data_IF_283160964206
#
_entry.id   IF_283160964206
#
_cell.length_a   1.000
_cell.length_b   1.000
_cell.length_c   1.000
_cell.angle_alpha   90.00
_cell.angle_beta   90.00
_cell.angle_gamma   90.00
#
_symmetry.space_group_name_H-M   'P 1'
#
loop_
_entity.id
_entity.type
_entity.pdbx_description
1 polymer ?
#
# COMPACT_ATOMS: atom_id res chain seq x y z
N UNK A 1 -0.98 -15.07 11.53
CA UNK A 1 -1.45 -15.29 10.77
C UNK A 1 -0.21 -14.55 9.39
N UNK A 2 0.11 -15.48 8.14
CA UNK A 2 1.38 -15.16 7.48
C UNK A 2 0.88 -14.45 5.46
N UNK A 3 1.60 -14.02 5.52
CA UNK A 3 2.08 -14.03 3.58
C UNK A 3 3.23 -14.55 3.16
N UNK A 4 3.28 -14.97 2.21
CA UNK A 4 4.26 -15.35 1.31
C UNK A 4 4.73 -14.60 0.08
N UNK A 5 5.59 -14.10 -0.14
CA UNK A 5 5.99 -13.88 -1.72
C UNK A 5 6.74 -15.04 -1.74
N UNK A 6 5.94 -15.41 -3.36
CA UNK A 6 6.93 -16.24 -3.98
C UNK A 6 7.71 -15.75 -4.52
N UNK A 7 8.60 -16.83 -5.35
CA UNK A 7 9.86 -15.91 -6.49
C UNK A 7 9.31 -15.29 -7.69
N UNK A 8 10.59 -14.17 -7.94
CA UNK A 8 9.77 -13.91 -9.57
C UNK A 8 9.78 -14.75 -10.48
N UNK A 9 9.23 -14.52 -11.45
CA UNK A 9 9.09 -15.13 -12.47
C UNK A 9 10.25 -14.96 -13.60
N UNK A 10 10.52 -13.66 -13.68
CA UNK A 10 11.83 -13.21 -14.41
C UNK A 10 12.35 -12.68 -13.60
N UNK A 11 13.83 -12.41 -14.04
CA UNK A 11 15.06 -11.34 -13.21
C UNK A 11 14.76 -10.54 -14.21
N UNK A 12 14.93 -9.34 -13.57
CA UNK A 12 15.20 -7.42 -13.67
C UNK A 12 15.56 -7.65 -15.65
N UNK A 13 16.48 -8.36 -16.35
CA UNK A 13 16.82 -8.31 -17.31
C UNK A 13 16.20 -8.43 -17.83
N UNK A 14 15.18 -9.46 -18.11
CA UNK A 14 14.28 -10.59 -18.66
C UNK A 14 13.04 -9.91 -18.72
N UNK A 15 12.13 -9.56 -17.65
CA UNK A 15 11.70 -8.07 -17.02
C UNK A 15 11.70 -7.13 -18.40
N UNK A 16 13.14 -6.27 -18.40
CA UNK A 16 13.02 -5.27 -19.63
C UNK A 16 12.76 -5.84 -21.11
N UNK A 17 13.74 -6.71 -21.10
CA UNK A 17 13.60 -7.58 -22.57
C UNK A 17 11.75 -7.85 -22.75
N UNK A 18 10.85 -8.25 -22.02
CA UNK A 18 9.77 -8.76 -22.19
C UNK A 18 8.66 -8.05 -22.25
N UNK A 19 8.81 -6.74 -22.21
CA UNK A 19 7.82 -5.58 -21.57
C UNK A 19 7.28 -5.93 -20.34
N UNK A 20 7.51 -6.98 -19.37
CA UNK A 20 6.82 -7.29 -18.16
C UNK A 20 7.42 -6.45 -16.97
N UNK A 21 6.48 -6.43 -16.10
CA UNK A 21 6.56 -6.19 -14.67
C UNK A 21 7.96 -7.15 -13.73
N UNK A 22 8.65 -6.46 -12.98
CA UNK A 22 9.22 -7.48 -11.68
C UNK A 22 8.47 -7.70 -10.78
N UNK A 23 8.30 -8.81 -10.31
CA UNK A 23 6.89 -8.76 -9.41
C UNK A 23 7.12 -10.36 -8.74
N UNK A 24 6.64 -10.29 -7.51
CA UNK A 24 6.69 -11.83 -6.99
C UNK A 24 5.38 -12.13 -6.58
N UNK A 25 4.94 -13.74 -6.76
CA UNK A 25 2.97 -14.04 -6.58
C UNK A 25 3.40 -13.85 -4.81
N UNK A 26 1.82 -12.99 -4.48
CA UNK A 26 1.83 -12.74 -3.12
C UNK A 26 0.52 -13.54 -2.36
N UNK A 27 0.91 -14.47 -1.71
CA UNK A 27 -0.15 -15.52 -0.99
C UNK A 27 -0.08 -15.24 0.64
N UNK A 28 -1.61 -15.43 0.75
CA UNK A 28 -1.78 -14.79 2.16
C UNK A 28 -2.67 -16.11 2.84
N UNK A 29 -2.50 -16.90 3.64
CA UNK A 29 -3.15 -17.76 4.43
C UNK A 29 -4.38 -17.11 5.10
N UNK A 30 -5.86 -17.44 4.61
CA UNK A 30 -6.90 -17.26 5.03
C UNK A 30 -7.40 -18.24 5.93
N UNK A 31 -8.48 -17.85 6.93
CA UNK A 31 -9.21 -18.76 7.73
C UNK A 31 -10.06 -18.54 7.74
N UNK A 32 -11.46 -19.23 6.86
CA UNK A 32 -12.93 -19.25 7.69
C UNK A 32 -13.50 -19.99 8.69
N UNK A 33 -13.92 -18.85 9.73
CA UNK A 33 -14.39 -19.51 11.18
C UNK A 33 -16.46 -19.72 10.61
N UNK A 34 -16.81 -20.94 10.65
CA UNK A 34 -18.56 -20.90 10.83
C UNK A 34 -18.80 -20.47 12.28
N UNK A 35 -18.96 -19.88 12.72
CA UNK A 35 -19.58 -19.29 14.49
C UNK A 35 -20.94 -20.07 14.57
N UNK A 36 -21.54 -20.93 13.97
CA UNK A 36 -22.89 -21.58 14.06
C UNK A 36 -22.58 -22.40 15.16
N UNK A 37 -23.52 -22.33 16.44
CA UNK A 37 -22.86 -22.86 17.98
C UNK A 37 -22.80 -24.84 17.66
N UNK A 38 -24.14 -25.18 16.07
CA UNK A 38 -24.35 -26.39 16.28
C UNK A 38 -23.17 -26.95 14.85
N UNK A 39 -22.72 -26.12 14.46
CA UNK A 39 -22.00 -26.85 13.23
C UNK A 39 -20.72 -25.78 12.82
N UNK A 40 -19.90 -25.77 13.89
CA UNK A 40 -18.74 -24.95 14.28
C UNK A 40 -17.52 -26.10 13.17
N UNK A 41 -17.39 -25.16 12.21
CA UNK A 41 -16.06 -25.31 11.02
C UNK A 41 -15.13 -24.39 11.19
N UNK A 42 -14.05 -25.06 10.55
CA UNK A 42 -12.78 -23.94 10.55
C UNK A 42 -12.02 -24.46 9.17
N UNK A 43 -12.07 -23.37 8.24
CA UNK A 43 -11.51 -23.74 7.07
C UNK A 43 -9.98 -22.73 6.91
N UNK A 44 -9.15 -23.41 6.49
CA UNK A 44 -7.70 -22.94 5.89
C UNK A 44 -7.75 -23.18 4.79
N UNK A 45 -6.76 -21.74 4.20
CA UNK A 45 -6.05 -22.01 2.89
C UNK A 45 -5.58 -20.94 2.22
N UNK A 46 -4.50 -21.04 1.38
CA UNK A 46 -3.62 -20.24 1.19
C UNK A 46 -4.24 -19.54 -0.28
N UNK A 47 -4.56 -18.48 -0.36
CA UNK A 47 -5.09 -17.81 -1.64
C UNK A 47 -3.75 -17.01 -2.16
N UNK A 48 -4.12 -16.53 -3.41
CA UNK A 48 -3.33 -15.64 -4.84
C UNK A 48 -4.22 -14.48 -3.58
N UNK A 49 -2.96 -13.73 -3.93
CA UNK A 49 -3.37 -11.98 -3.53
C UNK A 49 -3.28 -11.38 -4.83
N UNK A 50 -2.07 -11.75 -5.88
CA UNK A 50 -1.82 -10.75 -6.94
C UNK A 50 -0.79 -10.72 -6.97
N UNK A 51 0.26 -9.90 -8.03
CA UNK A 51 1.64 -9.81 -8.05
C UNK A 51 2.06 -8.75 -7.58
N UNK A 52 3.40 -8.79 -6.75
CA UNK A 52 3.77 -7.79 -5.89
C UNK A 52 4.86 -7.16 -6.42
N UNK A 53 4.93 -5.97 -6.82
CA UNK A 53 5.95 -5.36 -8.16
C UNK A 53 6.87 -5.70 -6.79
N UNK A 54 8.54 -5.98 -6.89
CA UNK A 54 9.92 -5.85 -5.95
C UNK A 54 10.45 -4.53 -6.45
N UNK A 55 11.16 -3.98 -5.78
CA UNK A 55 12.37 -3.22 -5.48
C UNK A 55 13.19 -3.85 -6.41
N UNK A 56 14.32 -2.83 -6.77
CA UNK A 56 15.31 -3.44 -6.99
C UNK A 56 16.97 -3.07 -6.45
N UNK A 57 17.86 -3.48 -6.42
CA UNK A 57 19.10 -2.63 -5.57
C UNK A 57 19.37 -1.55 -5.42
N UNK A 58 18.88 -0.81 -6.84
CA UNK A 58 18.95 0.82 -7.08
C UNK A 58 17.78 1.77 -6.45
N UNK A 59 16.64 1.20 -5.84
CA UNK A 59 15.67 1.69 -5.51
C UNK A 59 14.60 1.66 -6.48
N UNK A 60 14.70 1.49 -7.51
CA UNK A 60 13.69 1.36 -8.54
C UNK A 60 12.48 -0.14 -8.84
N UNK A 61 11.73 0.08 -9.54
CA UNK A 61 10.56 -0.67 -10.08
C UNK A 61 10.48 -0.95 -11.87
N UNK A 62 10.98 -2.29 -12.01
CA UNK A 62 10.19 -2.49 -13.42
C UNK A 62 8.70 -2.99 -13.65
N UNK A 63 8.25 -1.92 -14.39
CA UNK A 63 6.89 -1.96 -14.75
C UNK A 63 6.67 -2.35 -15.88
N UNK A 64 6.15 -3.36 -16.95
CA UNK A 64 6.07 -3.04 -17.90
C UNK A 64 7.16 -2.83 -18.55
N UNK A 65 8.37 -3.61 -18.46
CA UNK A 65 9.87 -3.15 -19.60
C UNK A 65 10.05 -2.07 -18.82
N UNK A 66 9.51 -1.01 -18.40
CA UNK A 66 10.32 0.44 -17.85
C UNK A 66 10.55 0.58 -16.97
N UNK A 67 11.86 0.77 -16.50
CA UNK A 67 12.21 1.45 -15.11
C UNK A 67 11.75 2.55 -14.82
N UNK A 68 11.03 2.43 -13.96
CA UNK A 68 10.13 3.82 -12.71
C UNK A 68 10.77 3.80 -11.24
N UNK A 69 10.33 4.80 -10.71
CA UNK A 69 11.19 5.19 -9.41
C UNK A 69 9.68 5.71 -8.64
N UNK A 70 9.38 5.58 -7.60
CA UNK A 70 8.14 6.26 -6.64
C UNK A 70 9.01 6.86 -5.85
N UNK A 71 8.94 8.18 -5.95
CA UNK A 71 8.97 9.66 -5.03
C UNK A 71 8.15 9.69 -4.15
N UNK A 72 8.65 10.18 -2.81
CA UNK A 72 8.09 10.53 -1.34
C UNK A 72 7.82 11.92 -1.52
N UNK A 73 6.03 11.46 -1.45
CA UNK A 73 5.40 12.39 -1.32
C UNK A 73 5.06 13.61 0.11
N UNK A 74 5.37 14.89 0.06
CA UNK A 74 5.36 15.52 1.43
C UNK A 74 3.78 16.30 1.39
N UNK A 75 3.24 15.39 2.69
CA UNK A 75 1.79 15.93 2.67
C UNK A 75 1.92 16.27 4.36
N UNK A 76 0.43 16.90 4.44
CA UNK A 76 0.36 17.19 6.02
C UNK A 76 0.37 16.25 6.54
N UNK A 77 0.89 16.23 7.87
CA UNK A 77 0.43 15.11 9.13
C UNK A 77 -0.98 14.94 9.77
N UNK A 78 -1.40 14.14 9.86
CA UNK A 78 -2.97 13.93 10.73
C UNK A 78 -2.51 14.60 12.08
N UNK A 79 -3.31 15.12 12.80
CA UNK A 79 -3.30 15.83 13.81
C UNK A 79 -4.32 16.98 13.85
N UNK A 80 -4.09 17.78 15.07
CA UNK A 80 -5.03 19.51 14.66
C UNK A 80 -3.60 20.37 14.43
N UNK A 81 -4.14 21.46 13.66
CA UNK A 81 -3.79 22.40 13.01
C UNK A 81 -4.66 24.02 13.54
N UNK A 82 -3.80 24.56 14.18
CA UNK A 82 -4.38 26.00 14.76
C UNK A 82 -3.88 27.44 13.71
N UNK A 83 -4.70 27.74 12.89
CA UNK A 83 -4.33 29.08 12.16
C UNK A 83 -4.76 30.63 12.94
N UNK A 84 -4.56 31.17 12.46
CA UNK A 84 -4.80 32.45 12.68
C UNK A 84 -4.70 33.67 11.59
N UNK A 85 -5.65 34.51 11.18
CA UNK A 85 -5.46 35.21 10.05
C UNK A 85 -6.06 36.81 11.06
N UNK A 86 -5.79 37.81 10.16
CA UNK A 86 -6.53 39.32 10.31
C UNK A 86 -7.24 39.31 8.82
N UNK A 87 -8.49 39.93 9.39
CA UNK A 87 -9.69 40.48 8.01
C UNK A 87 -8.70 41.61 7.52
N UNK A 88 -9.70 42.01 6.58
CA UNK A 88 -9.77 43.05 6.10
C UNK A 88 -10.19 44.59 6.81
N UNK A 89 -11.02 44.59 7.96
CA UNK A 89 -11.29 45.31 8.95
C UNK A 89 -10.30 45.17 10.38
N UNK A 90 -9.19 44.54 10.33
CA UNK A 90 -8.38 44.60 11.50
C UNK A 90 -8.60 43.40 12.29
N UNK A 91 -10.02 42.90 12.16
CA UNK A 91 -10.22 41.96 13.43
C UNK A 91 -9.45 40.02 13.11
N UNK A 92 -8.74 39.77 14.50
CA UNK A 92 -7.92 38.36 14.64
C UNK A 92 -9.05 37.41 14.34
N UNK A 93 -9.09 36.73 13.44
CA UNK A 93 -9.36 35.19 13.27
C UNK A 93 -9.01 34.00 13.47
N UNK A 94 -9.47 33.22 14.32
CA UNK A 94 -8.65 32.03 14.82
C UNK A 94 -9.42 30.79 14.51
N UNK A 95 -8.85 29.74 13.87
CA UNK A 95 -9.82 28.65 13.04
C UNK A 95 -8.74 27.37 13.70
N UNK A 96 -9.27 26.14 13.83
CA UNK A 96 -8.73 24.92 13.19
C UNK A 96 -8.91 23.77 12.77
N UNK A 97 -8.33 23.29 12.25
CA UNK A 97 -8.32 22.03 11.56
C UNK A 97 -8.08 20.42 11.69
N UNK A 98 -8.98 19.71 12.07
CA UNK A 98 -8.57 18.45 12.24
C UNK A 98 -8.31 17.31 11.38
N UNK A 99 -7.22 17.14 10.82
CA UNK A 99 -6.77 16.23 9.96
C UNK A 99 -7.07 14.87 10.08
N UNK A 100 -7.20 13.54 10.06
CA UNK A 100 -7.71 12.27 10.82
C UNK A 100 -6.39 11.56 9.37
N UNK A 101 -6.07 10.67 9.87
CA UNK A 101 -5.13 9.53 9.14
C UNK A 101 -5.77 9.00 8.14
N UNK A 102 -7.31 8.50 8.30
CA UNK A 102 -8.59 8.19 7.41
C UNK A 102 -9.86 8.18 8.08
N UNK A 103 -10.46 9.75 7.04
CA UNK A 103 -11.58 10.33 7.96
C UNK A 103 -13.12 9.71 6.83
#
# INVERSE_FOLDING_TARGET
EGFSLGEPKYDINECKNRDATYAAPLRVNIRLVNNDPENMDIKEQEVFMGDFPLMTDTGTFIINGAERVIVSQLVRSPGVYYNKEIDTMGNRLYDSTVIPNRG
#
